data_IF_856227234330
#
_entry.id   IF_856227234330
#
_cell.length_a   1.000
_cell.length_b   1.000
_cell.length_c   1.000
_cell.angle_alpha   90.00
_cell.angle_beta   90.00
_cell.angle_gamma   90.00
#
_symmetry.space_group_name_H-M   'P 1'
#
loop_
_entity.id
_entity.type
_entity.pdbx_description
1 polymer ?
#
# COMPACT_ATOMS: atom_id res chain seq x y z
N UNK A 1 -1.75 -11.16 10.31
CA UNK A 1 -3.04 -10.25 10.47
C UNK A 1 -2.30 -9.03 9.40
N UNK A 2 -2.24 -8.71 8.09
CA UNK A 2 -1.98 -7.31 7.80
C UNK A 2 -1.91 -5.97 7.42
N UNK A 3 -1.25 -5.10 8.58
CA UNK A 3 -1.79 -3.94 8.41
C UNK A 3 -0.72 -2.97 8.01
N UNK A 4 -1.64 -1.72 7.18
CA UNK A 4 -1.21 -0.87 6.44
C UNK A 4 -1.00 0.07 6.94
N UNK A 5 0.05 1.08 7.38
CA UNK A 5 0.66 2.31 8.09
C UNK A 5 0.73 2.99 7.24
N UNK A 6 0.02 3.93 7.02
CA UNK A 6 0.15 5.46 6.11
C UNK A 6 0.51 6.28 6.70
N UNK A 7 1.24 7.05 6.32
CA UNK A 7 2.29 8.31 6.37
C UNK A 7 1.65 9.45 5.54
N UNK A 8 1.49 10.72 5.89
CA UNK A 8 1.14 11.99 4.85
C UNK A 8 1.86 13.15 5.24
N UNK A 9 2.21 13.95 4.66
CA UNK A 9 2.61 15.06 4.55
C UNK A 9 2.75 16.07 3.51
N UNK A 10 2.52 17.22 3.80
CA UNK A 10 2.35 18.67 3.04
C UNK A 10 3.76 19.08 2.70
N UNK A 11 4.32 19.31 1.53
CA UNK A 11 5.64 20.43 1.99
C UNK A 11 4.98 21.48 1.93
N UNK A 12 5.79 22.72 2.47
CA UNK A 12 5.88 23.87 1.11
C UNK A 12 5.88 24.14 0.20
N UNK A 13 4.76 25.42 -0.66
CA UNK A 13 5.16 25.63 -1.57
C UNK A 13 6.26 25.21 -2.67
N UNK A 14 6.38 24.30 -3.71
CA UNK A 14 7.37 24.04 -4.42
C UNK A 14 8.61 23.41 -3.87
N UNK A 15 8.78 22.78 -2.26
CA UNK A 15 9.38 22.12 -1.68
C UNK A 15 8.46 20.17 -2.02
N UNK A 16 8.04 19.80 -2.71
CA UNK A 16 7.65 18.66 -2.82
C UNK A 16 8.44 17.04 -3.05
N UNK A 17 9.44 18.37 -4.14
CA UNK A 17 10.96 16.97 -4.27
C UNK A 17 11.70 16.98 -3.45
N UNK A 18 12.00 17.76 -2.06
CA UNK A 18 12.86 18.00 -1.39
C UNK A 18 12.22 16.97 -0.31
N UNK A 19 10.66 17.28 -0.03
CA UNK A 19 10.18 16.15 1.22
C UNK A 19 10.33 14.43 0.82
N UNK A 20 9.96 14.78 -0.62
CA UNK A 20 10.28 13.70 -1.44
C UNK A 20 11.08 12.76 -0.81
N UNK A 21 12.60 13.25 -1.13
CA UNK A 21 13.97 12.91 -0.93
C UNK A 21 14.26 12.37 0.59
N UNK A 22 13.95 13.38 1.44
CA UNK A 22 13.72 13.49 2.73
C UNK A 22 13.05 12.15 3.37
N UNK A 23 11.63 11.72 2.77
CA UNK A 23 10.47 10.74 3.14
C UNK A 23 11.51 9.53 2.41
N UNK A 24 12.32 9.15 1.44
CA UNK A 24 13.16 8.43 1.46
C UNK A 24 14.41 7.95 1.87
N UNK A 25 14.67 9.02 2.38
CA UNK A 25 15.97 8.62 3.10
C UNK A 25 15.60 8.37 4.66
N UNK A 26 14.66 8.06 4.98
CA UNK A 26 13.97 8.04 6.70
C UNK A 26 13.52 6.04 6.54
N UNK A 27 14.97 6.10 6.62
CA UNK A 27 14.78 4.27 7.83
C UNK A 27 14.18 4.06 8.72
N UNK A 28 13.22 3.02 9.05
CA UNK A 28 12.26 2.19 9.77
C UNK A 28 13.22 1.45 10.95
N UNK A 29 12.85 1.51 12.01
CA UNK A 29 13.16 0.34 12.96
C UNK A 29 12.43 -1.39 12.35
N UNK A 30 12.89 -1.77 11.42
CA UNK A 30 12.47 -3.54 10.90
C UNK A 30 12.06 -2.91 9.52
N UNK A 31 12.18 -4.43 9.05
CA UNK A 31 11.56 -4.27 7.56
C UNK A 31 10.22 -4.70 7.12
N UNK A 32 9.71 -3.90 6.85
CA UNK A 32 7.72 -3.86 6.42
C UNK A 32 8.30 -5.37 5.44
N UNK A 33 6.74 -5.78 5.38
CA UNK A 33 6.51 -6.69 4.14
C UNK A 33 6.48 -6.16 2.87
N UNK A 34 5.76 -4.93 3.27
CA UNK A 34 6.04 -3.55 1.73
C UNK A 34 6.35 -2.03 2.06
N UNK A 35 7.15 -1.40 1.80
CA UNK A 35 6.68 0.08 1.06
C UNK A 35 7.02 0.62 0.09
N UNK A 36 5.96 1.54 0.53
CA UNK A 36 5.56 2.25 -1.02
C UNK A 36 5.81 3.61 -1.02
N UNK A 37 6.48 4.82 -2.03
CA UNK A 37 5.95 5.78 -1.93
C UNK A 37 5.42 6.71 -2.96
N UNK A 38 4.31 7.89 -2.83
CA UNK A 38 3.73 7.95 -3.89
C UNK A 38 3.55 9.27 -3.68
N UNK A 39 3.26 10.12 -4.76
CA UNK A 39 3.19 11.69 -4.82
C UNK A 39 2.11 12.15 -5.46
N UNK A 40 1.34 13.25 -4.74
CA UNK A 40 0.46 13.46 -5.25
C UNK A 40 0.43 14.96 -5.17
N UNK A 41 -1.04 15.94 -5.90
CA UNK A 41 -0.49 16.92 -6.18
C UNK A 41 -0.42 17.94 -5.12
N UNK A 42 -0.16 18.89 -4.58
CA UNK A 42 -0.02 20.36 -3.74
C UNK A 42 0.82 19.62 -3.23
N UNK A 43 2.29 19.20 -3.61
CA UNK A 43 3.51 18.71 -2.97
C UNK A 43 3.55 17.63 -1.89
N UNK A 44 2.73 17.35 -1.97
CA UNK A 44 2.17 16.09 -0.76
C UNK A 44 2.91 14.90 -1.32
N UNK A 45 3.34 14.05 -0.50
CA UNK A 45 4.27 12.59 -0.10
C UNK A 45 3.57 12.09 0.76
N UNK A 46 2.86 10.82 0.19
CA UNK A 46 2.37 9.56 1.08
C UNK A 46 3.11 8.79 1.03
N UNK A 47 4.05 8.17 2.43
CA UNK A 47 4.21 6.50 2.60
C UNK A 47 3.76 5.70 3.19
N UNK A 48 3.18 4.37 2.90
CA UNK A 48 2.78 3.62 3.44
C UNK A 48 3.70 2.29 3.82
N UNK A 49 3.23 1.32 4.45
CA UNK A 49 3.96 0.31 4.97
C UNK A 49 3.11 -0.81 5.02
N UNK A 50 3.75 -1.98 4.85
CA UNK A 50 2.54 -3.05 5.58
C UNK A 50 3.64 -4.03 6.41
N UNK A 51 2.82 -4.34 7.38
CA UNK A 51 3.36 -5.17 8.56
C UNK A 51 2.65 -6.56 8.71
N UNK A 52 3.30 -7.49 8.82
CA UNK A 52 2.57 -8.70 9.63
C UNK A 52 2.70 -8.72 11.13
N UNK A 53 1.32 -7.84 11.49
CA UNK A 53 1.05 -7.62 12.98
C UNK A 53 -0.64 -7.27 13.31
N UNK A 54 -0.88 -6.79 14.48
CA UNK A 54 -1.99 -6.61 14.87
C UNK A 54 -2.29 -5.15 14.69
N UNK A 55 -3.33 -4.81 14.67
CA UNK A 55 -4.25 -3.34 14.40
C UNK A 55 -3.27 -2.44 15.66
N UNK A 56 -3.34 -2.49 16.79
CA UNK A 56 -3.01 -1.84 17.76
C UNK A 56 -1.36 -2.46 18.20
N UNK A 57 -0.56 -3.15 17.35
CA UNK A 57 0.95 -3.24 17.48
C UNK A 57 1.15 -1.88 17.95
N UNK A 58 2.28 -1.75 18.17
CA UNK A 58 3.10 -0.48 17.99
C UNK A 58 4.09 -1.00 16.93
N UNK A 59 3.94 -0.23 15.68
CA UNK A 59 4.98 -0.27 14.33
C UNK A 59 5.91 1.39 13.97
N UNK A 60 7.01 0.59 13.94
CA UNK A 60 7.53 2.06 13.10
C UNK A 60 7.11 2.65 12.25
N UNK A 61 7.22 4.05 12.80
CA UNK A 61 6.76 5.04 11.88
C UNK A 61 7.72 6.00 11.34
N UNK A 62 7.33 6.89 10.26
CA UNK A 62 8.39 7.92 9.52
C UNK A 62 8.36 9.32 10.96
N UNK A 63 9.26 9.71 11.19
CA UNK A 63 9.53 10.68 11.74
C UNK A 63 8.55 12.37 10.91
N UNK A 64 8.55 13.06 12.05
CA UNK A 64 7.71 14.43 11.54
C UNK A 64 9.01 15.16 10.86
N UNK A 65 8.84 15.69 9.88
CA UNK A 65 9.68 16.97 9.32
C UNK A 65 10.03 17.84 10.02
N UNK A 66 10.56 18.73 9.32
CA UNK A 66 11.37 20.08 10.17
C UNK A 66 10.09 20.92 9.92
N UNK A 67 10.06 22.00 10.69
CA UNK A 67 8.58 22.96 9.95
C UNK A 67 8.66 23.68 9.34
N UNK A 68 10.18 23.88 8.67
CA UNK A 68 10.29 24.51 7.87
C UNK A 68 10.45 24.18 6.12
N UNK A 69 9.80 22.51 6.34
CA UNK A 69 9.44 21.86 5.12
C UNK A 69 8.23 21.05 4.71
N UNK A 70 7.32 21.20 6.02
CA UNK A 70 5.91 21.06 5.59
C UNK A 70 4.82 22.23 6.11
N UNK A 71 3.89 21.98 5.53
CA UNK A 71 2.42 23.34 6.08
C UNK A 71 1.93 22.75 6.75
N UNK A 72 1.67 21.63 7.91
CA UNK A 72 1.44 21.20 8.84
C UNK A 72 1.79 19.91 9.28
N UNK A 73 1.36 19.18 10.41
CA UNK A 73 1.66 18.28 11.08
C UNK A 73 1.18 17.28 10.00
N UNK A 74 1.88 16.07 10.21
CA UNK A 74 1.61 14.72 9.23
C UNK A 74 0.38 14.34 9.79
N UNK A 75 -0.28 13.39 8.71
CA UNK A 75 -1.42 12.27 8.78
C UNK A 75 -1.04 10.99 9.02
N UNK A 76 -1.02 10.24 10.04
CA UNK A 76 -0.92 8.79 10.29
C UNK A 76 -2.82 7.92 10.34
N UNK A 77 -2.89 7.56 9.65
CA UNK A 77 -3.54 6.48 10.09
C UNK A 77 -3.11 4.68 9.77
N UNK A 78 -3.90 3.50 10.13
CA UNK A 78 -3.70 2.75 10.32
C UNK A 78 -4.87 1.39 9.58
N UNK A 79 -4.57 1.01 8.31
CA UNK A 79 -5.35 -0.01 7.72
C UNK A 79 -5.46 -1.40 8.25
N UNK A 80 -6.57 -2.65 8.53
CA UNK A 80 -6.59 -3.92 8.07
C UNK A 80 -6.14 -3.86 6.38
N UNK A 81 -5.43 -4.86 5.86
CA UNK A 81 -5.04 -5.36 4.88
C UNK A 81 -6.36 -6.28 4.79
N UNK A 82 -7.93 -6.18 3.94
CA UNK A 82 -8.68 -7.41 3.73
C UNK A 82 -7.77 -7.97 2.21
N UNK A 83 -8.36 -9.30 2.32
CA UNK A 83 -7.81 -9.82 0.64
C UNK A 83 -9.07 -9.14 -0.74
N UNK A 84 -8.55 -8.71 -1.83
CA UNK A 84 -9.09 -8.78 -2.88
C UNK A 84 -9.72 -9.70 -3.46
N UNK A 85 -11.44 -9.89 -3.29
CA UNK A 85 -12.16 -10.90 -4.00
C UNK A 85 -12.24 -11.33 -5.29
N UNK A 86 -10.67 -11.46 -5.67
CA UNK A 86 -10.90 -11.53 -7.19
C UNK A 86 -11.06 -13.22 -7.89
N UNK A 87 -12.47 -13.30 -7.85
CA UNK A 87 -12.96 -14.32 -9.27
C UNK A 87 -12.31 -15.41 -9.55
N UNK A 88 -12.76 -16.30 -8.30
CA UNK A 88 -12.50 -17.55 -8.81
C UNK A 88 -13.52 -18.81 -9.93
N UNK A 89 -13.77 -17.78 -11.07
CA UNK A 89 -15.18 -18.22 -11.60
C UNK A 89 -14.92 -18.13 -12.98
N UNK A 90 -13.57 -18.40 -13.60
CA UNK A 90 -13.24 -18.40 -14.85
C UNK A 90 -12.75 -19.90 -15.09
N UNK A 91 -12.71 -20.63 -14.59
CA UNK A 91 -12.28 -22.58 -15.02
C UNK A 91 -12.88 -23.34 -14.79
N UNK A 92 -13.84 -23.10 -14.80
CA UNK A 92 -15.32 -23.65 -14.88
C UNK A 92 -16.21 -23.79 -16.17
N UNK A 93 -16.42 -23.95 -17.60
CA UNK A 93 -16.77 -24.09 -18.19
C UNK A 93 -16.20 -24.32 -19.48
N UNK A 94 -14.93 -25.37 -19.52
CA UNK A 94 -14.01 -25.74 -20.84
C UNK A 94 -13.38 -27.65 -20.57
N UNK A 95 -14.69 -28.12 -20.09
CA UNK A 95 -14.89 -29.65 -20.52
C UNK A 95 -16.30 -30.34 -20.58
N UNK A 96 -16.74 -30.52 -21.63
CA UNK A 96 -17.51 -31.98 -22.40
C UNK A 96 -17.22 -31.53 -23.66
N UNK A 97 -16.23 -32.62 -23.72
CA UNK A 97 -15.93 -33.11 -24.75
C UNK A 97 -16.64 -33.97 -25.65
N UNK A 98 -16.59 -34.16 -26.98
CA UNK A 98 -17.50 -35.36 -27.64
C UNK A 98 -16.85 -36.77 -26.77
N UNK A 99 -17.98 -37.54 -26.95
CA UNK A 99 -18.17 -39.13 -26.47
C UNK A 99 -19.00 -39.44 -27.65
N UNK A 100 -18.32 -40.08 -29.19
CA UNK A 100 -18.45 -41.68 -29.03
C UNK A 100 -19.89 -41.52 -30.34
N UNK A 101 -19.66 -41.74 -31.57
CA UNK A 101 -19.88 -42.37 -32.67
C UNK A 101 -20.43 -43.28 -32.12
N UNK A 102 -21.54 -44.12 -32.47
CA UNK A 102 -21.86 -45.50 -32.08
C UNK A 102 -23.01 -45.96 -33.17
N UNK A 103 -23.18 -46.81 -33.63
CA UNK A 103 -23.99 -46.91 -35.17
C UNK A 103 -25.49 -47.87 -34.85
N UNK A 104 -26.08 -48.15 -35.32
CA UNK A 104 -26.82 -48.79 -35.83
C UNK A 104 -28.80 -49.53 -34.70
N UNK A 105 -29.78 -49.27 -35.23
CA UNK A 105 -30.00 -50.16 -36.47
C UNK A 105 -31.26 -49.71 -37.18
#
# INVERSE_FOLDING_TARGET
>A
MTVALMWEARALPGRGEELLTWARAQALAGTPLRRETLRAPQDRVLVITWWDAALDAELPELPEPDEGLVTRAVHRWRFESVEDDDQDDRDQEGDEGEEGEGQSE
#
